data_IF_303360389518
#
_entry.id   IF_303360389518
#
_cell.length_a   1.000
_cell.length_b   1.000
_cell.length_c   1.000
_cell.angle_alpha   90.00
_cell.angle_beta   90.00
_cell.angle_gamma   90.00
#
_symmetry.space_group_name_H-M   'P 1'
#
loop_
_entity.id
_entity.type
_entity.pdbx_description
1 polymer ?
#
# COMPACT_ATOMS: atom_id res chain seq x y z
N UNK A 1 9.21 -11.31 -12.98
CA UNK A 1 7.72 -11.59 -13.47
C UNK A 1 7.89 -13.03 -12.96
N UNK A 2 6.77 -13.07 -11.08
CA UNK A 2 6.90 -14.12 -10.96
C UNK A 2 5.56 -15.42 -11.72
N UNK A 3 6.12 -16.02 -12.15
CA UNK A 3 5.15 -16.77 -13.15
C UNK A 3 5.02 -18.25 -12.17
N UNK A 4 4.14 -18.83 -12.29
CA UNK A 4 3.49 -20.41 -11.80
C UNK A 4 4.86 -20.89 -11.07
N UNK A 5 5.64 -21.12 -12.22
CA UNK A 5 7.13 -21.83 -11.72
C UNK A 5 7.98 -21.62 -10.97
N UNK A 6 8.02 -19.92 -10.33
CA UNK A 6 8.27 -19.04 -9.78
C UNK A 6 7.51 -19.77 -8.47
N UNK A 7 6.38 -19.51 -7.95
CA UNK A 7 5.85 -20.39 -7.13
C UNK A 7 6.00 -21.66 -6.71
N UNK A 8 6.30 -22.36 -7.80
CA UNK A 8 6.69 -23.97 -7.33
C UNK A 8 8.03 -24.14 -7.00
N UNK A 9 8.70 -23.32 -7.23
CA UNK A 9 10.29 -23.54 -6.27
C UNK A 9 10.35 -23.00 -5.49
N UNK A 10 9.42 -21.58 -5.07
CA UNK A 10 9.22 -21.37 -3.87
C UNK A 10 8.85 -21.70 -2.14
N UNK A 11 7.55 -22.95 -3.02
CA UNK A 11 6.74 -24.05 -2.60
C UNK A 11 7.53 -25.80 -2.31
N UNK A 12 8.84 -25.34 -2.92
CA UNK A 12 9.85 -26.66 -3.11
C UNK A 12 10.95 -26.44 -2.50
N UNK A 13 11.64 -25.42 -2.10
CA UNK A 13 12.30 -25.37 -0.95
C UNK A 13 11.89 -24.90 0.68
N UNK A 14 10.26 -24.77 0.19
CA UNK A 14 9.56 -24.86 1.84
C UNK A 14 9.31 -23.64 2.07
N UNK A 15 9.11 -22.66 1.37
CA UNK A 15 7.89 -21.90 1.93
C UNK A 15 6.21 -21.85 1.79
N UNK A 16 6.42 -21.68 2.44
CA UNK A 16 4.30 -21.63 3.21
C UNK A 16 3.95 -19.99 3.37
N UNK A 17 4.32 -19.33 3.04
CA UNK A 17 4.03 -17.99 3.66
C UNK A 17 4.96 -16.65 2.89
N UNK A 18 4.26 -15.48 1.71
CA UNK A 18 4.50 -14.83 1.06
C UNK A 18 4.34 -13.80 1.74
N UNK A 19 4.61 -12.27 1.42
CA UNK A 19 4.10 -10.71 1.57
C UNK A 19 3.81 -10.44 0.24
N UNK A 20 2.95 -10.29 -0.30
CA UNK A 20 2.69 -10.32 -2.12
C UNK A 20 2.25 -8.16 -2.26
N UNK A 21 3.56 -7.79 -2.76
CA UNK A 21 3.42 -6.11 -2.64
C UNK A 21 2.17 -6.00 -3.86
N UNK A 22 1.30 -5.31 -3.31
CA UNK A 22 0.49 -4.53 -4.59
C UNK A 22 0.51 -3.08 -4.38
N UNK A 23 0.44 -2.27 -5.51
CA UNK A 23 0.25 -0.97 -5.18
C UNK A 23 -1.21 -0.12 -5.43
N UNK A 24 -1.53 0.77 -4.84
CA UNK A 24 -2.50 1.65 -5.24
C UNK A 24 -2.83 1.75 -6.45
N UNK A 25 -1.76 2.41 -7.16
CA UNK A 25 -1.30 2.80 -8.76
C UNK A 25 -2.14 1.75 -9.91
N UNK A 26 -1.43 0.68 -9.26
CA UNK A 26 -2.15 -0.75 -10.49
C UNK A 26 -3.76 -1.12 -10.11
N UNK A 27 -4.13 -0.85 -8.66
CA UNK A 27 -5.45 -1.26 -7.90
C UNK A 27 -6.22 -0.48 -9.34
N UNK A 28 -5.95 0.89 -8.82
CA UNK A 28 -6.87 2.50 -9.38
C UNK A 28 -6.03 3.48 -9.96
N UNK A 29 -5.44 2.77 -11.26
CA UNK A 29 -5.26 3.81 -11.96
C UNK A 29 -5.17 5.15 -12.62
N UNK A 30 -6.76 5.72 -12.21
CA UNK A 30 -7.41 6.70 -12.94
C UNK A 30 -8.46 6.91 -11.51
N UNK A 31 -8.79 7.79 -10.78
CA UNK A 31 -9.83 7.86 -9.53
C UNK A 31 -11.00 7.40 -9.94
N UNK A 32 -11.28 6.66 -8.87
CA UNK A 32 -12.56 5.69 -9.01
C UNK A 32 -12.60 4.65 -10.41
N UNK A 33 -11.96 4.21 -10.91
CA UNK A 33 -11.70 3.44 -11.90
C UNK A 33 -10.38 2.18 -11.43
N UNK A 34 -10.97 0.99 -10.81
CA UNK A 34 -10.09 0.05 -10.54
C UNK A 34 -10.19 -1.18 -12.21
N UNK A 35 -8.94 -1.16 -11.85
CA UNK A 35 -8.41 -2.31 -12.80
C UNK A 35 -8.93 -3.63 -12.58
N UNK A 36 -10.17 -4.23 -13.16
CA UNK A 36 -10.37 -5.25 -13.20
C UNK A 36 -9.19 -6.32 -13.94
N UNK A 37 -8.43 -6.11 -14.73
CA UNK A 37 -7.42 -7.19 -15.36
C UNK A 37 -6.51 -7.60 -14.19
N UNK A 38 -6.26 -6.39 -13.88
CA UNK A 38 -5.04 -6.29 -12.92
C UNK A 38 -5.42 -7.22 -11.86
N UNK A 39 -6.72 -6.89 -11.29
CA UNK A 39 -6.98 -7.82 -9.94
C UNK A 39 -7.43 -9.23 -10.35
N UNK A 40 -7.95 -9.53 -11.53
CA UNK A 40 -7.61 -11.03 -12.22
C UNK A 40 -6.65 -11.75 -11.85
N UNK A 41 -5.43 -10.77 -12.77
CA UNK A 41 -3.79 -11.58 -12.50
C UNK A 41 -3.42 -11.81 -11.48
N UNK A 42 -3.65 -10.92 -10.08
CA UNK A 42 -3.69 -10.95 -8.43
C UNK A 42 -4.42 -12.44 -8.38
N UNK A 43 -5.67 -12.52 -8.30
CA UNK A 43 -6.42 -13.68 -8.38
C UNK A 43 -5.76 -14.61 -8.65
N UNK A 44 -5.04 -15.04 -9.99
CA UNK A 44 -4.97 -15.78 -10.87
C UNK A 44 -3.46 -16.39 -9.84
N UNK A 45 -2.45 -15.27 -9.81
CA UNK A 45 -1.25 -15.53 -8.73
C UNK A 45 -1.69 -16.33 -6.92
N UNK A 46 -2.87 -15.94 -6.89
CA UNK A 46 -3.39 -16.45 -5.29
C UNK A 46 -3.79 -17.56 -5.56
N UNK A 47 -4.08 -18.16 -6.75
CA UNK A 47 -4.64 -19.05 -7.00
C UNK A 47 -3.53 -20.22 -6.97
N UNK A 48 -2.22 -19.51 -7.37
CA UNK A 48 -1.11 -20.27 -7.54
C UNK A 48 -0.47 -20.52 -6.30
N UNK A 49 -0.53 -19.65 -5.34
CA UNK A 49 -0.14 -19.41 -4.34
C UNK A 49 -1.14 -20.55 -3.42
N UNK A 50 -1.86 -20.99 -3.43
CA UNK A 50 -3.11 -22.19 -2.60
C UNK A 50 -2.63 -23.03 -3.23
N UNK A 51 -2.99 -23.46 -4.19
CA UNK A 51 -2.21 -24.48 -5.03
C UNK A 51 -1.39 -25.49 -4.43
N UNK A 52 -0.21 -24.52 -4.12
CA UNK A 52 0.86 -24.54 -3.50
C UNK A 52 1.42 -24.94 -2.14
N UNK A 53 0.17 -24.83 -1.52
CA UNK A 53 0.15 -24.59 0.31
C UNK A 53 0.73 -23.46 0.92
N UNK A 54 1.28 -22.08 -0.16
CA UNK A 54 1.31 -21.26 0.70
C UNK A 54 0.03 -20.10 0.89
N UNK A 55 0.37 -19.34 1.91
CA UNK A 55 -0.52 -18.36 2.47
C UNK A 55 0.07 -17.11 1.69
N UNK A 56 -1.01 -15.92 1.73
CA UNK A 56 -0.26 -14.31 1.40
C UNK A 56 -0.85 -13.33 2.34
N UNK A 57 0.23 -13.17 2.47
CA UNK A 57 -0.39 -11.21 3.11
C UNK A 57 -0.78 -10.22 1.95
N UNK A 58 -1.42 -9.63 1.50
CA UNK A 58 -1.67 -8.69 0.59
C UNK A 58 -1.41 -7.41 1.40
N UNK A 59 -0.09 -7.48 0.27
CA UNK A 59 1.10 -5.85 1.38
C UNK A 59 0.43 -4.31 0.24
N UNK A 60 0.12 -3.23 0.66
CA UNK A 60 -0.13 -2.42 0.39
C UNK A 60 1.35 -1.48 0.17
N UNK A 61 2.23 -1.72 -0.67
CA UNK A 61 3.22 -1.39 -1.02
C UNK A 61 3.64 0.13 -1.66
N UNK A 62 4.40 0.93 -0.71
CA UNK A 62 4.89 2.60 -1.12
C UNK A 62 6.01 2.46 -0.52
N UNK A 63 6.98 3.15 -1.92
CA UNK A 63 8.12 3.49 -1.36
C UNK A 63 8.41 5.15 -1.78
N UNK A 64 8.48 6.01 -1.77
CA UNK A 64 8.91 7.76 -1.96
C UNK A 64 7.31 8.12 -2.01
N UNK A 65 6.52 7.60 -1.77
CA UNK A 65 4.92 8.05 -2.45
C UNK A 65 4.45 7.07 -3.20
N UNK A 66 4.65 7.66 -4.58
CA UNK A 66 4.27 7.62 -6.23
C UNK A 66 5.43 8.12 -6.60
N UNK A 67 5.46 7.60 -8.32
CA UNK A 67 6.27 8.07 -9.37
C UNK A 67 6.45 9.55 -9.61
N UNK A 68 4.93 10.38 -9.52
CA UNK A 68 5.03 11.67 -9.80
C UNK A 68 6.14 12.27 -8.99
N UNK A 69 7.21 11.87 -7.57
CA UNK A 69 7.96 12.36 -6.86
C UNK A 69 8.59 11.23 -7.10
N UNK A 70 8.68 10.35 -7.69
CA UNK A 70 10.47 9.32 -8.14
C UNK A 70 10.31 8.10 -7.28
N UNK A 71 8.98 7.92 -6.54
CA UNK A 71 8.63 6.78 -6.14
C UNK A 71 7.54 5.60 -6.66
N UNK A 72 7.32 4.77 -5.91
CA UNK A 72 6.18 3.84 -5.82
C UNK A 72 4.68 3.83 -5.22
N UNK A 73 4.18 3.02 -5.12
CA UNK A 73 2.60 2.84 -4.46
C UNK A 73 1.55 3.15 -5.37
N UNK A 74 1.44 5.06 -4.59
CA UNK A 74 0.17 5.95 -4.83
C UNK A 74 0.07 6.41 -6.09
N UNK A 75 -1.48 6.58 -7.03
CA UNK A 75 -1.05 6.85 -8.60
C UNK A 75 -1.01 8.35 -8.38
N UNK A 76 -0.67 8.47 -9.91
CA UNK A 76 -0.22 10.19 -10.09
C UNK A 76 -1.33 11.33 -9.43
N UNK A 77 -2.98 10.76 -9.64
CA UNK A 77 -3.85 11.53 -9.85
C UNK A 77 -4.27 11.67 -7.93
N UNK A 78 -3.78 10.75 -6.89
CA UNK A 78 -3.48 10.86 -5.54
C UNK A 78 -2.13 11.93 -5.21
N UNK A 79 -0.98 12.23 -6.21
CA UNK A 79 0.31 12.25 -5.62
C UNK A 79 -0.17 14.36 -5.93
N UNK A 80 -0.34 14.88 -4.40
CA UNK A 80 -0.51 16.33 -4.40
C UNK A 80 1.14 16.84 -4.13
N UNK A 81 1.59 17.12 -4.88
CA UNK A 81 2.81 17.92 -4.29
C UNK A 81 3.44 19.56 -5.00
N UNK A 82 2.59 19.96 -5.61
CA UNK A 82 2.41 21.44 -6.12
C UNK A 82 3.81 21.92 -5.34
N UNK A 83 4.32 22.77 -6.46
CA UNK A 83 5.68 23.67 -6.18
C UNK A 83 6.80 22.98 -5.55
N UNK A 84 6.82 21.75 -4.66
CA UNK A 84 7.96 21.41 -4.16
C UNK A 84 8.88 21.14 -5.11
N UNK A 85 10.07 21.25 -4.41
CA UNK A 85 11.26 20.70 -5.14
C UNK A 85 11.09 18.81 -5.67
N UNK A 86 11.00 18.74 -6.24
CA UNK A 86 11.32 16.85 -6.96
C UNK A 86 12.71 16.73 -6.56
N UNK A 87 12.43 15.18 -6.26
CA UNK A 87 13.37 14.59 -6.25
C UNK A 87 14.79 14.66 -6.97
N UNK A 88 16.06 14.29 -6.69
CA UNK A 88 17.14 14.53 -7.08
C UNK A 88 17.66 13.05 -7.54
N UNK A 89 18.45 12.93 -8.73
CA UNK A 89 19.14 11.57 -8.98
C UNK A 89 20.16 11.33 -8.13
N UNK A 90 19.95 10.45 -7.90
CA UNK A 90 20.80 9.75 -6.27
C UNK A 90 21.49 8.29 -6.67
N UNK A 91 21.09 7.95 -7.61
CA UNK A 91 21.15 6.82 -8.07
C UNK A 91 21.13 5.39 -7.18
N UNK A 92 21.77 4.31 -7.17
CA UNK A 92 21.42 3.59 -5.64
C UNK A 92 21.22 3.93 -4.65
N UNK A 93 21.41 5.00 -4.16
CA UNK A 93 20.76 6.18 -3.32
C UNK A 93 19.52 6.48 -2.77
N UNK A 94 18.52 5.98 -4.05
CA UNK A 94 16.98 6.72 -4.46
C UNK A 94 16.10 6.84 -3.10
N UNK A 95 16.82 6.33 -1.90
CA UNK A 95 16.24 5.83 -0.46
C UNK A 95 16.22 7.84 0.35
N UNK A 96 17.67 8.42 -0.01
CA UNK A 96 17.70 9.85 0.20
C UNK A 96 16.64 10.63 -0.32
N UNK A 97 16.28 10.46 -0.99
CA UNK A 97 14.46 10.77 -1.86
C UNK A 97 13.71 11.38 -0.70
N UNK A 98 13.73 10.84 0.28
CA UNK A 98 12.70 11.03 1.41
C UNK A 98 12.47 12.26 1.78
N UNK A 99 13.25 12.81 2.09
CA UNK A 99 13.98 14.23 2.52
C UNK A 99 13.61 15.46 1.70
N UNK A 100 13.25 15.12 0.13
CA UNK A 100 12.71 15.55 -0.72
C UNK A 100 11.62 16.34 -0.37
N UNK A 101 11.47 17.90 -1.12
CA UNK A 101 10.43 18.61 -0.76
C UNK A 101 9.03 18.36 -1.17
N UNK A 102 8.99 17.43 -2.49
CA UNK A 102 8.01 17.00 -3.31
C UNK A 102 7.58 15.80 -2.55
N UNK A 103 8.03 14.63 -2.00
CA UNK A 103 7.77 13.75 -1.19
C UNK A 103 7.07 14.01 0.16
N UNK A 104 7.84 15.02 0.64
CA UNK A 104 7.39 15.54 2.44
C UNK A 104 6.21 16.02 1.92
N UNK A 105 6.05 17.21 0.91
CA UNK A 105 4.54 17.41 0.70
C UNK A 105 3.50 16.81 0.23
N UNK A 106 3.55 15.61 -0.37
CA UNK A 106 2.98 14.26 -0.73
C UNK A 106 2.60 13.72 0.55
N UNK A 107 3.41 13.43 1.30
CA UNK A 107 2.97 12.84 2.39
C UNK A 107 2.11 13.91 3.34
N UNK A 108 2.60 15.03 3.43
CA UNK A 108 1.98 16.24 4.48
C UNK A 108 0.47 16.06 3.80
N UNK A 109 0.53 16.20 2.65
CA UNK A 109 -1.19 16.07 2.31
C UNK A 109 -1.87 14.76 2.82
N UNK A 110 -1.50 13.72 2.31
CA UNK A 110 -2.22 12.66 2.74
C UNK A 110 -2.24 12.61 4.51
N UNK A 111 -1.69 13.14 4.91
CA UNK A 111 -2.01 12.78 6.64
C UNK A 111 -2.85 14.16 7.04
N UNK A 112 -3.15 14.73 6.00
CA UNK A 112 -4.22 16.15 6.35
C UNK A 112 -5.48 16.21 6.38
N UNK A 113 -5.74 15.04 7.15
CA UNK A 113 -7.17 14.05 6.60
C UNK A 113 -8.68 14.81 7.45
N UNK A 114 -7.67 15.88 7.85
CA UNK A 114 -9.22 17.41 8.79
C UNK A 114 -9.52 18.49 7.62
N UNK A 115 -7.86 18.44 7.34
CA UNK A 115 -8.18 19.79 6.15
C UNK A 115 -8.49 19.43 4.50
N UNK A 116 -7.77 20.23 3.77
CA UNK A 116 -8.30 20.06 2.07
C UNK A 116 -8.32 18.87 1.71
N UNK A 117 -7.05 18.00 1.64
CA UNK A 117 -6.65 16.63 1.32
C UNK A 117 -7.39 15.36 1.64
N UNK A 118 -7.98 15.95 3.05
CA UNK A 118 -9.00 14.35 3.32
C UNK A 118 -9.59 13.25 2.74
N UNK A 119 -10.22 14.35 1.43
CA UNK A 119 -10.53 12.86 0.34
C UNK A 119 -9.00 11.92 -0.47
N UNK A 120 -7.97 12.13 -0.28
CA UNK A 120 -6.88 11.01 -0.25
C UNK A 120 -6.72 9.85 0.41
N UNK A 121 -7.30 10.29 1.59
CA UNK A 121 -7.19 8.97 3.00
C UNK A 121 -8.48 8.11 2.64
N UNK A 122 -9.37 9.09 2.37
CA UNK A 122 -11.35 8.22 2.08
C UNK A 122 -10.80 7.19 0.54
N UNK A 123 -10.42 7.94 -0.49
CA UNK A 123 -10.00 7.05 -1.93
C UNK A 123 -9.28 5.88 -1.39
N UNK A 124 -8.32 5.84 -0.81
CA UNK A 124 -7.67 4.80 -0.20
C UNK A 124 -8.00 4.11 0.54
N UNK A 125 -9.64 4.33 1.70
CA UNK A 125 -10.04 3.26 2.38
C UNK A 125 -10.80 2.42 1.28
N UNK A 126 -11.27 3.50 0.18
CA UNK A 126 -12.37 2.49 -0.86
C UNK A 126 -11.62 1.71 -1.80
N UNK A 127 -10.15 2.02 -1.93
CA UNK A 127 -9.34 0.45 -2.81
C UNK A 127 -9.26 -0.09 -2.12
N UNK A 128 -9.21 0.09 -0.69
CA UNK A 128 -9.04 -0.88 -0.02
C UNK A 128 -10.11 -1.95 0.21
N UNK A 129 -11.38 -1.60 0.34
CA UNK A 129 -12.71 -2.09 0.21
C UNK A 129 -12.62 -2.77 -1.13
N UNK A 130 -12.40 -2.23 -1.64
CA UNK A 130 -12.79 -2.92 -3.07
C UNK A 130 -11.33 -4.22 -3.22
N UNK A 131 -10.23 -4.06 -2.62
CA UNK A 131 -9.20 -5.20 -2.55
C UNK A 131 -9.87 -6.14 -1.44
N UNK A 132 -10.24 -5.79 -0.36
CA UNK A 132 -11.16 -6.70 0.58
C UNK A 132 -11.95 -7.29 0.15
N UNK A 133 -12.91 -6.78 -0.98
CA UNK A 133 -14.52 -7.49 -1.51
C UNK A 133 -14.24 -8.51 -2.25
N UNK A 134 -12.56 -8.38 -2.58
CA UNK A 134 -12.57 -9.13 -3.91
C UNK A 134 -11.50 -10.33 -3.67
N UNK A 135 -10.70 -10.47 -2.57
CA UNK A 135 -9.65 -11.47 -1.81
C UNK A 135 -9.84 -11.90 -0.25
N UNK A 136 -10.87 -11.17 0.46
CA UNK A 136 -11.25 -11.54 1.77
C UNK A 136 -11.94 -12.70 1.51
N UNK A 137 -12.33 -14.04 0.91
CA UNK A 137 -12.79 -14.97 0.96
C UNK A 137 -11.93 -15.92 0.71
N UNK A 138 -10.43 -15.78 -0.38
CA UNK A 138 -9.49 -16.62 -1.06
C UNK A 138 -8.73 -17.26 0.17
N UNK A 139 -9.11 -18.76 -0.19
CA UNK A 139 -8.26 -19.62 0.68
C UNK A 139 -6.64 -19.14 1.04
N UNK A 140 -6.44 -18.58 -0.01
CA UNK A 140 -4.37 -18.37 0.33
C UNK A 140 -4.26 -17.10 1.18
N UNK A 141 -5.32 -15.91 1.10
CA UNK A 141 -5.04 -14.97 2.10
C UNK A 141 -5.30 -15.19 2.88
N UNK A 142 -3.92 -14.91 4.17
CA UNK A 142 -4.09 -14.84 5.35
C UNK A 142 -4.61 -13.64 5.90
N UNK A 143 -4.22 -12.14 5.20
CA UNK A 143 -4.04 -10.99 6.16
C UNK A 143 -3.44 -9.78 5.23
N UNK A 144 -3.96 -8.69 4.94
CA UNK A 144 -3.31 -7.42 4.77
C UNK A 144 -2.73 -7.00 5.55
N UNK A 145 -1.51 -6.24 4.99
CA UNK A 145 -0.92 -5.59 5.20
C UNK A 145 -1.17 -3.90 4.51
N UNK A 146 -1.60 -3.40 6.05
CA UNK A 146 -2.53 -1.80 5.55
C UNK A 146 -1.64 -0.77 4.82
N UNK A 147 -0.36 -0.57 4.71
CA UNK A 147 0.73 0.52 4.07
C UNK A 147 2.00 -0.01 4.81
N UNK A 148 2.80 -0.40 3.19
CA UNK A 148 4.22 -0.21 3.52
C UNK A 148 4.81 1.02 4.09
N UNK A 149 5.86 0.93 5.02
CA UNK A 149 6.59 1.92 6.17
C UNK A 149 5.96 3.26 6.13
N UNK A 150 4.98 3.77 6.86
CA UNK A 150 4.08 5.05 6.51
C UNK A 150 5.24 6.04 7.11
N UNK A 151 5.64 6.99 6.14
CA UNK A 151 6.76 8.27 6.57
C UNK A 151 5.84 9.51 6.96
N UNK A 152 5.85 9.90 7.76
CA UNK A 152 5.77 11.52 8.20
C UNK A 152 6.53 12.67 7.65
N UNK A 153 7.14 12.21 6.92
CA UNK A 153 7.96 13.64 6.88
C UNK A 153 9.59 14.01 7.42
N UNK A 154 9.77 13.23 8.14
CA UNK A 154 10.85 13.63 9.29
C UNK A 154 10.93 14.45 10.22
N UNK A 155 9.27 14.45 10.81
CA UNK A 155 8.64 15.29 11.69
C UNK A 155 8.67 14.63 12.90
N UNK A 156 10.17 15.11 13.54
CA UNK A 156 10.42 14.20 14.67
C UNK A 156 9.79 14.10 15.82
N UNK A 157 8.28 14.66 15.79
CA UNK A 157 7.15 14.64 16.83
C UNK A 157 6.50 13.67 17.34
N UNK A 158 6.56 13.37 18.53
CA UNK A 158 6.16 12.08 19.60
C UNK A 158 4.61 11.93 18.94
N UNK A 159 4.24 12.89 18.43
CA UNK A 159 2.72 12.87 17.99
C UNK A 159 1.40 12.33 16.68
N UNK A 160 2.67 11.76 16.00
CA UNK A 160 2.04 11.49 14.44
C UNK A 160 1.73 10.17 14.67
N UNK A 161 2.07 9.20 15.38
CA UNK A 161 1.66 7.80 15.56
C UNK A 161 0.24 7.83 16.28
N UNK A 162 0.12 8.58 17.34
CA UNK A 162 -1.35 8.61 18.12
C UNK A 162 -2.21 9.79 17.24
N UNK A 163 -1.89 10.84 16.38
CA UNK A 163 -2.68 11.49 16.10
C UNK A 163 -2.98 11.51 14.79
N UNK A 164 -2.14 11.06 13.61
CA UNK A 164 -2.39 10.58 12.51
C UNK A 164 -2.39 9.36 12.09
N UNK A 165 -1.45 8.68 12.77
CA UNK A 165 -1.06 7.01 11.60
C UNK A 165 -2.48 6.13 12.55
N UNK A 166 -2.44 5.74 14.02
CA UNK A 166 -3.51 5.31 14.74
C UNK A 166 -4.69 5.81 14.21
N UNK A 167 -5.52 6.86 14.36
CA UNK A 167 -6.45 7.33 13.48
C UNK A 167 -6.96 6.81 12.17
N UNK A 168 -5.55 6.91 11.08
CA UNK A 168 -5.54 6.84 9.77
C UNK A 168 -6.13 5.51 9.94
N UNK A 169 -5.16 4.29 10.70
CA UNK A 169 -5.10 2.84 10.75
C UNK A 169 -6.71 2.39 11.28
N UNK A 170 -6.95 2.88 12.33
CA UNK A 170 -8.73 2.87 12.84
C UNK A 170 -9.73 3.15 12.06
N UNK A 171 -9.93 4.02 10.83
CA UNK A 171 -10.44 4.32 9.85
C UNK A 171 -10.42 3.48 9.06
N UNK A 172 -9.11 3.04 8.20
CA UNK A 172 -9.05 2.02 7.22
C UNK A 172 -9.48 0.60 7.97
N UNK A 173 -9.21 0.36 9.04
CA UNK A 173 -9.60 -1.23 9.61
C UNK A 173 -11.33 -1.26 9.31
N UNK A 174 -12.21 -0.28 9.75
CA UNK A 174 -13.36 0.14 9.88
C UNK A 174 -13.85 -0.55 8.26
N UNK A 175 -13.48 0.40 7.61
CA UNK A 175 -13.82 0.05 6.06
C UNK A 175 -13.58 -1.03 5.89
N UNK A 176 -12.96 -1.87 5.94
CA UNK A 176 -12.13 -2.84 5.52
C UNK A 176 -13.14 -3.82 5.94
N UNK A 177 -13.81 -3.54 7.60
CA UNK A 177 -14.83 -4.44 8.25
C UNK A 177 -16.08 -4.66 7.83
N UNK A 178 -16.42 -3.58 6.47
CA UNK A 178 -17.86 -3.19 6.54
C UNK A 178 -17.93 -4.69 5.20
N UNK A 179 -16.75 -4.86 4.72
CA UNK A 179 -17.26 -5.92 3.60
C UNK A 179 -15.80 -7.34 3.78
N UNK A 180 -15.09 -7.34 4.90
CA UNK A 180 -14.17 -8.07 5.81
C UNK A 180 -14.34 -8.26 6.59
N UNK A 181 -15.19 -9.28 7.64
CA UNK A 181 -15.17 -9.23 8.84
C UNK A 181 -14.19 -10.12 9.57
N UNK A 182 -12.89 -11.18 9.29
CA UNK A 182 -12.36 -11.87 9.69
C UNK A 182 -11.07 -11.94 8.93
N UNK A 183 -10.50 -11.68 7.84
CA UNK A 183 -9.09 -11.92 7.61
C UNK A 183 -8.35 -10.73 8.49
N UNK A 184 -6.96 -11.17 8.32
CA UNK A 184 -6.27 -10.60 9.50
C UNK A 184 -5.55 -9.46 9.23
N UNK A 185 -5.67 -8.48 10.01
CA UNK A 185 -4.98 -6.85 9.36
C UNK A 185 -3.86 -7.02 10.31
N UNK A 186 -2.47 -6.45 9.76
CA UNK A 186 -1.55 -5.77 10.20
C UNK A 186 -1.28 -4.25 9.70
N UNK A 187 -0.05 -3.76 10.74
CA UNK A 187 -0.72 -2.23 10.13
C UNK A 187 1.66 -2.30 10.72
N UNK A 188 2.26 -1.59 10.06
CA UNK A 188 3.52 -1.06 10.27
C UNK A 188 3.43 0.21 11.33
N UNK A 189 4.62 0.59 12.42
CA UNK A 189 4.78 2.13 12.23
C UNK A 189 5.19 2.86 11.29
N UNK A 190 5.68 3.95 11.72
CA UNK A 190 6.11 4.65 10.50
C UNK A 190 7.82 4.46 10.68
N UNK A 191 8.57 4.14 9.04
CA UNK A 191 9.49 4.21 8.96
C UNK A 191 10.66 5.27 9.73
N UNK A 192 11.52 4.52 10.24
CA UNK A 192 12.46 5.05 11.40
C UNK A 192 11.56 6.13 12.70
N UNK A 193 11.10 4.89 12.80
CA UNK A 193 10.63 5.23 15.04
C UNK A 193 11.72 4.92 15.70
#
# INVERSE_FOLDING_TARGET
CNGREMVEKEAGVGFNFVRYLNQWRSVEPRQGEYDEAYLDAVEERLDWYHENGIHVMIDMHVDLYGPAVGGNGHPEWATVSEGSRLPFDTGRMWWLNYVSGAVSEAYGNFWDYEGEHGWLQDAYYQMWQKVAQRFGDHPAVLGYDLMNEPYNNLSFGDDFEVNKLAPFYQRLINAIREVDNDTWIMYQPRILA
#
